data_IF_493800698248
#
_entry.id   IF_493800698248
#
_cell.length_a   1.000
_cell.length_b   1.000
_cell.length_c   1.000
_cell.angle_alpha   90.00
_cell.angle_beta   90.00
_cell.angle_gamma   90.00
#
_symmetry.space_group_name_H-M   'P 1'
#
loop_
_entity.id
_entity.type
_entity.pdbx_description
1 polymer ?
#
# COMPACT_ATOMS: atom_id res chain seq x y z
N UNK A 1 -27.31 13.88 -6.08
CA UNK A 1 -27.90 12.62 -5.24
C UNK A 1 -26.59 12.13 -4.67
N UNK A 2 -26.16 12.49 -3.95
CA UNK A 2 -24.90 11.78 -2.44
C UNK A 2 -25.35 10.74 -2.29
N UNK A 3 -25.39 9.63 -2.58
CA UNK A 3 -25.04 8.06 -1.41
C UNK A 3 -23.76 8.34 -0.83
N UNK A 4 -24.37 8.84 0.57
CA UNK A 4 -23.22 8.25 1.72
C UNK A 4 -23.52 7.24 2.22
N UNK A 5 -22.15 6.52 2.21
CA UNK A 5 -22.71 5.07 2.80
C UNK A 5 -23.19 5.00 3.77
N UNK A 6 -24.28 4.27 3.55
CA UNK A 6 -25.15 4.01 5.31
C UNK A 6 -24.14 3.07 6.34
N UNK A 7 -23.74 4.22 7.34
CA UNK A 7 -22.82 3.53 8.47
C UNK A 7 -23.35 2.74 9.28
N UNK A 8 -23.18 1.28 8.85
CA UNK A 8 -23.96 0.29 9.37
C UNK A 8 -24.10 0.85 11.27
N UNK A 9 -24.90 0.42 12.24
CA UNK A 9 -24.96 0.35 13.55
C UNK A 9 -23.21 -0.58 14.13
N UNK A 10 -23.27 -1.84 13.45
CA UNK A 10 -22.15 -2.46 13.42
C UNK A 10 -20.51 -1.65 13.43
N UNK A 11 -20.87 -0.47 12.32
CA UNK A 11 -19.28 -0.59 11.75
C UNK A 11 -18.74 1.46 13.06
N UNK A 12 -20.33 1.65 13.45
CA UNK A 12 -19.98 2.43 14.48
C UNK A 12 -19.67 1.98 16.19
N UNK A 13 -20.07 0.57 16.20
CA UNK A 13 -19.51 0.20 17.22
C UNK A 13 -17.69 -0.67 17.47
N UNK A 14 -17.67 -1.15 16.17
CA UNK A 14 -16.12 -1.31 15.69
C UNK A 14 -15.44 -0.13 16.14
N UNK A 15 -16.02 1.16 15.56
CA UNK A 15 -15.09 2.25 15.34
C UNK A 15 -14.90 3.10 16.87
N UNK A 16 -15.99 3.06 17.75
CA UNK A 16 -16.20 3.47 19.13
C UNK A 16 -15.81 2.42 20.16
N UNK A 17 -15.55 0.99 20.19
CA UNK A 17 -15.48 0.20 21.14
C UNK A 17 -13.65 -0.89 20.59
N UNK A 18 -14.20 -1.18 20.01
CA UNK A 18 -12.56 -2.23 18.72
C UNK A 18 -11.47 -1.15 18.88
N UNK A 19 -11.59 -0.25 17.77
CA UNK A 19 -10.76 0.60 17.76
C UNK A 19 -10.18 1.29 18.66
N UNK A 20 -10.63 1.57 19.97
CA UNK A 20 -10.45 2.51 21.06
C UNK A 20 -9.52 1.66 21.70
N UNK A 21 -9.93 0.35 21.81
CA UNK A 21 -9.19 -0.54 23.00
C UNK A 21 -8.04 -1.49 22.11
N UNK A 22 -8.48 -1.74 21.42
CA UNK A 22 -7.31 -2.47 20.19
C UNK A 22 -6.25 -2.10 19.63
N UNK A 23 -6.77 -0.77 19.45
CA UNK A 23 -6.05 0.14 18.30
C UNK A 23 -6.68 -0.11 16.58
N UNK A 24 -6.18 1.01 16.00
CA UNK A 24 -6.75 0.67 14.49
C UNK A 24 -5.87 -0.46 14.07
N UNK A 25 -6.65 -1.26 12.84
CA UNK A 25 -6.27 -2.21 12.47
C UNK A 25 -5.18 -2.23 12.10
N UNK A 26 -3.86 -3.06 12.18
CA UNK A 26 -2.28 -3.19 11.90
C UNK A 26 -2.27 -3.55 10.48
N UNK A 27 -2.35 -2.89 9.19
CA UNK A 27 -2.43 -3.43 7.76
C UNK A 27 -1.05 -4.07 7.98
N UNK A 28 0.09 -4.06 8.93
CA UNK A 28 1.06 -4.44 9.08
C UNK A 28 0.93 -6.40 9.27
N UNK A 29 2.01 -6.49 8.85
CA UNK A 29 2.46 -8.53 9.28
C UNK A 29 3.18 -7.99 11.13
N UNK A 30 2.50 -8.49 12.08
CA UNK A 30 2.80 -8.37 13.38
C UNK A 30 4.31 -9.59 13.44
N UNK A 31 3.80 -10.77 12.60
CA UNK A 31 5.32 -11.79 12.37
C UNK A 31 6.30 -10.86 11.45
N UNK A 32 7.38 -10.93 11.98
CA UNK A 32 8.43 -10.86 11.04
C UNK A 32 8.04 -12.17 9.84
N UNK A 33 7.78 -11.30 8.96
CA UNK A 33 8.16 -12.34 7.26
C UNK A 33 9.21 -13.04 6.70
N UNK A 34 9.02 -13.91 6.18
CA UNK A 34 10.56 -14.59 6.06
C UNK A 34 11.17 -13.50 5.25
N UNK A 35 12.37 -13.79 5.45
CA UNK A 35 13.39 -12.46 4.92
C UNK A 35 13.37 -13.10 3.69
N UNK A 36 13.66 -11.69 2.59
CA UNK A 36 14.26 -11.86 1.56
C UNK A 36 14.96 -12.65 0.72
N UNK A 37 14.94 -13.42 -0.24
CA UNK A 37 16.59 -14.57 -0.63
C UNK A 37 17.00 -13.03 -1.30
N UNK A 38 18.86 -13.87 -1.70
CA UNK A 38 19.60 -12.69 -2.01
C UNK A 38 19.26 -12.61 -3.68
N UNK A 39 18.80 -13.21 -4.14
CA UNK A 39 18.21 -13.15 -5.70
C UNK A 39 16.59 -12.25 -5.80
N UNK A 40 15.79 -12.19 -4.76
CA UNK A 40 14.85 -11.89 -4.36
C UNK A 40 14.98 -10.33 -4.64
N UNK A 41 16.51 -10.04 -3.45
CA UNK A 41 16.89 -8.35 -3.07
C UNK A 41 17.16 -7.83 -4.51
N UNK A 42 17.97 -8.91 -4.86
CA UNK A 42 19.02 -8.45 -6.78
C UNK A 42 17.76 -8.05 -7.38
N UNK A 43 16.93 -9.01 -7.79
CA UNK A 43 16.07 -8.15 -8.82
C UNK A 43 14.89 -7.04 -7.95
N UNK A 44 14.58 -6.93 -6.88
CA UNK A 44 14.41 -5.56 -6.18
C UNK A 44 15.42 -4.47 -6.50
N UNK A 45 16.49 -4.51 -6.63
CA UNK A 45 17.06 -3.61 -6.80
C UNK A 45 17.87 -3.37 -8.16
N UNK A 46 17.56 -4.28 -8.99
CA UNK A 46 17.40 -3.92 -10.99
C UNK A 46 16.66 -3.31 -11.76
N UNK A 47 14.97 -4.05 -10.36
CA UNK A 47 13.93 -2.86 -10.98
C UNK A 47 13.72 -1.88 -10.47
N UNK A 48 14.41 -1.47 -8.95
CA UNK A 48 14.80 0.33 -8.21
C UNK A 48 15.46 0.52 -9.21
N UNK A 49 16.65 0.46 -10.13
CA UNK A 49 17.51 0.62 -11.10
C UNK A 49 17.05 1.34 -12.08
N UNK A 50 16.11 0.69 -13.12
CA UNK A 50 15.64 0.35 -14.34
C UNK A 50 14.62 0.75 -14.60
N UNK A 51 13.29 1.13 -13.29
CA UNK A 51 12.04 1.70 -13.43
C UNK A 51 11.89 2.84 -12.44
N UNK A 52 11.14 3.97 -13.14
CA UNK A 52 10.88 5.15 -12.49
C UNK A 52 9.29 5.47 -12.39
N UNK A 53 8.62 5.87 -11.44
CA UNK A 53 7.12 5.87 -11.11
C UNK A 53 6.58 7.30 -11.34
N UNK A 54 5.92 7.34 -12.35
CA UNK A 54 5.43 8.67 -13.14
C UNK A 54 3.93 8.57 -12.43
N UNK A 55 3.61 9.73 -12.62
CA UNK A 55 1.72 10.03 -12.04
C UNK A 55 1.31 10.66 -13.57
N UNK A 56 0.75 9.63 -14.03
CA UNK A 56 -0.43 9.77 -15.34
C UNK A 56 -1.14 11.05 -15.09
N UNK A 57 -1.89 11.32 -16.42
CA UNK A 57 -2.71 12.45 -16.69
C UNK A 57 -4.28 11.88 -15.97
N UNK A 58 -4.57 10.22 -16.11
CA UNK A 58 -5.35 10.02 -15.23
C UNK A 58 -4.77 9.75 -13.65
N UNK A 59 -4.32 10.42 -13.10
CA UNK A 59 -3.76 10.41 -11.66
C UNK A 59 -3.64 8.50 -10.93
N UNK A 60 -3.21 7.79 -12.05
CA UNK A 60 -2.48 6.77 -12.23
C UNK A 60 -1.02 6.67 -11.69
N UNK A 61 -0.61 5.97 -10.84
CA UNK A 61 1.06 5.81 -11.18
C UNK A 61 1.40 4.75 -12.01
N UNK A 62 2.48 5.11 -12.64
CA UNK A 62 2.90 3.68 -13.90
C UNK A 62 4.14 3.45 -13.19
N UNK A 63 5.26 2.75 -13.64
CA UNK A 63 6.40 2.25 -13.69
C UNK A 63 6.78 2.12 -15.33
N UNK A 64 7.63 3.49 -15.78
CA UNK A 64 8.07 3.56 -16.70
C UNK A 64 9.64 2.67 -16.88
N UNK A 65 9.78 2.71 -17.89
CA UNK A 65 11.67 2.47 -17.76
C UNK A 65 12.60 4.00 -17.85
N UNK A 66 13.24 3.96 -17.20
CA UNK A 66 14.48 5.22 -17.02
C UNK A 66 14.69 5.08 -17.98
N UNK A 67 14.79 6.23 -18.56
CA UNK A 67 15.10 6.67 -19.79
C UNK A 67 16.69 6.71 -19.59
N UNK A 68 18.16 6.07 -20.29
CA UNK A 68 19.33 6.25 -19.68
C UNK A 68 19.30 7.79 -20.21
N UNK A 69 18.94 8.77 -20.36
CA UNK A 69 19.31 10.23 -20.58
C UNK A 69 19.45 11.05 -19.09
N UNK A 70 20.79 11.49 -18.57
CA UNK A 70 21.01 12.19 -18.06
C UNK A 70 21.15 13.45 -18.47
#
# INVERSE_FOLDING_TARGET
>A
MTDSPRRSWGMRFTERYLLRFFGPPELGHDRPGRRASADETAREDQLHAELTRVLGPDGRVYLVQRDEQG
#
